data_IF_437379190286
#
_entry.id   IF_437379190286
#
_cell.length_a   1.000
_cell.length_b   1.000
_cell.length_c   1.000
_cell.angle_alpha   90.00
_cell.angle_beta   90.00
_cell.angle_gamma   90.00
#
_symmetry.space_group_name_H-M   'P 1'
#
loop_
_entity.id
_entity.type
_entity.pdbx_description
1 polymer ?
#
# COMPACT_ATOMS: atom_id res chain seq x y z
N UNK A 1 5.63 -6.45 15.07
CA UNK A 1 5.49 -5.68 13.78
C UNK A 1 4.47 -6.05 13.12
N UNK A 2 3.71 -5.37 12.87
CA UNK A 2 2.15 -5.64 11.62
C UNK A 2 2.59 -4.65 10.22
N UNK A 3 2.20 -5.59 9.23
CA UNK A 3 2.41 -4.52 8.06
C UNK A 3 0.90 -5.43 6.89
N UNK A 4 0.06 -4.51 6.75
CA UNK A 4 -1.12 -4.53 6.07
C UNK A 4 -0.30 -3.63 4.65
N UNK A 5 -0.69 -4.50 3.85
CA UNK A 5 -0.59 -3.89 2.19
C UNK A 5 -1.68 -3.95 1.52
N UNK A 6 -2.09 -3.03 1.09
CA UNK A 6 -2.96 -2.75 0.40
C UNK A 6 -2.58 -2.41 -1.19
N UNK A 7 -3.17 -3.50 -2.23
CA UNK A 7 -2.85 -3.71 -3.64
C UNK A 7 -4.52 -4.08 -4.50
N UNK A 8 -4.11 -3.65 -5.56
CA UNK A 8 -5.12 -4.46 -6.67
C UNK A 8 -4.45 -5.75 -7.27
N UNK A 9 -3.07 -6.16 -6.59
CA UNK A 9 -3.05 -7.73 -7.49
C UNK A 9 -2.41 -8.28 -6.11
N UNK A 10 -3.13 -9.18 -5.34
CA UNK A 10 -2.85 -9.65 -3.71
C UNK A 10 -1.67 -10.67 -4.26
N UNK A 11 -2.05 -11.73 -5.61
CA UNK A 11 -1.10 -13.60 -5.93
C UNK A 11 -0.05 -12.32 -6.36
N UNK A 12 0.54 -11.17 -6.66
CA UNK A 12 2.00 -11.12 -7.08
C UNK A 12 3.01 -11.04 -5.55
N UNK A 13 1.91 -11.18 -4.56
CA UNK A 13 3.04 -11.44 -2.99
C UNK A 13 2.88 -12.42 -2.52
N UNK A 14 2.35 -13.14 -3.03
CA UNK A 14 1.91 -14.76 -2.19
C UNK A 14 3.71 -15.53 -1.91
N UNK A 15 4.10 -15.76 -3.08
CA UNK A 15 5.32 -16.35 -3.07
C UNK A 15 6.55 -15.55 -2.27
N UNK A 16 7.09 -14.51 -2.52
CA UNK A 16 7.68 -13.66 -1.96
C UNK A 16 7.54 -13.41 -0.37
N UNK A 17 6.49 -13.33 -0.29
CA UNK A 17 6.26 -13.46 1.35
C UNK A 17 6.17 -14.98 2.10
N UNK A 18 6.16 -15.65 1.65
CA UNK A 18 6.24 -17.01 1.89
C UNK A 18 7.44 -17.61 2.29
N UNK A 19 8.49 -17.55 1.68
CA UNK A 19 9.95 -17.89 1.26
C UNK A 19 11.13 -17.33 1.98
N UNK A 20 11.36 -17.81 2.21
CA UNK A 20 13.49 -16.92 2.47
C UNK A 20 12.98 -16.37 3.95
N UNK A 21 13.77 -15.14 4.00
CA UNK A 21 14.05 -14.23 4.90
C UNK A 21 12.93 -14.01 5.78
N UNK A 22 11.94 -13.69 5.15
CA UNK A 22 10.59 -12.94 5.33
C UNK A 22 9.49 -13.97 5.90
N UNK A 23 9.36 -15.00 5.11
CA UNK A 23 9.30 -16.21 5.24
C UNK A 23 9.25 -16.84 6.69
N UNK A 24 10.70 -17.08 7.48
CA UNK A 24 10.97 -16.86 8.32
C UNK A 24 10.43 -16.58 9.66
N UNK A 25 10.85 -15.20 9.38
CA UNK A 25 10.04 -13.51 10.13
C UNK A 25 8.76 -13.90 10.97
N UNK A 26 8.06 -14.24 9.60
CA UNK A 26 6.44 -14.29 9.58
C UNK A 26 6.05 -15.67 10.79
N UNK A 27 6.96 -16.75 10.50
CA UNK A 27 6.95 -18.48 11.40
C UNK A 27 6.91 -18.02 12.52
N UNK A 28 8.49 -17.14 12.88
CA UNK A 28 8.81 -17.04 14.10
C UNK A 28 8.15 -16.10 15.14
N UNK A 29 7.04 -15.28 14.55
CA UNK A 29 5.99 -14.63 14.82
C UNK A 29 7.23 -12.95 14.82
N UNK A 30 7.88 -12.61 14.28
CA UNK A 30 8.51 -11.31 14.74
C UNK A 30 7.98 -10.36 13.48
N UNK A 31 6.91 -10.78 12.53
CA UNK A 31 5.95 -9.60 12.10
C UNK A 31 4.83 -10.85 11.47
N UNK A 32 3.75 -9.94 11.39
CA UNK A 32 2.94 -10.51 10.90
C UNK A 32 2.48 -9.55 9.63
N UNK A 33 2.43 -9.93 8.38
CA UNK A 33 1.72 -9.29 7.11
C UNK A 33 0.39 -10.07 6.45
N UNK A 34 -0.30 -8.43 6.36
CA UNK A 34 -1.52 -9.49 5.83
C UNK A 34 -1.70 -8.05 4.54
N UNK A 35 -1.63 -8.86 3.44
CA UNK A 35 -2.47 -8.19 1.71
C UNK A 35 -3.99 -8.17 2.26
N UNK A 36 -3.85 -7.47 1.59
CA UNK A 36 -5.27 -6.65 1.19
C UNK A 36 -5.83 -6.30 -0.37
N UNK A 37 -6.55 -7.12 -0.82
CA UNK A 37 -7.03 -6.77 -2.21
C UNK A 37 -7.88 -5.21 -2.20
N UNK A 38 -7.75 -4.52 -2.55
CA UNK A 38 -8.23 -3.11 -2.86
C UNK A 38 -9.89 -3.25 -3.60
N UNK A 39 -10.22 -4.09 -4.43
CA UNK A 39 -11.14 -4.61 -4.85
C UNK A 39 -12.42 -4.66 -4.17
N UNK A 40 -12.00 -5.35 -2.52
CA UNK A 40 -12.83 -5.46 -1.90
C UNK A 40 -14.08 -4.39 -1.79
N UNK A 41 -13.29 -3.43 -2.11
CA UNK A 41 -14.39 -1.82 -1.67
C UNK A 41 -14.38 -1.19 -3.43
N UNK A 42 -14.53 -1.69 -4.60
CA UNK A 42 -14.13 -2.10 -5.95
C UNK A 42 -16.18 -1.33 -5.88
N UNK A 43 -16.15 -0.51 -7.18
CA UNK A 43 -17.55 -0.23 -7.78
C UNK A 43 -17.85 -1.37 -8.39
N UNK A 44 -19.56 -1.62 -8.62
CA UNK A 44 -20.12 -2.38 -9.28
C UNK A 44 -19.84 -3.64 -9.17
N UNK A 45 -20.38 -4.89 -10.23
CA UNK A 45 -20.06 -6.17 -10.39
C UNK A 45 -18.90 -6.82 -10.31
N UNK A 46 -17.91 -5.55 -11.22
CA UNK A 46 -16.74 -5.52 -11.50
C UNK A 46 -15.79 -5.15 -10.70
N UNK A 47 -16.11 -4.92 -9.50
CA UNK A 47 -14.84 -4.19 -8.58
C UNK A 47 -14.37 -3.26 -8.58
N UNK A 48 -15.17 -1.98 -9.66
CA UNK A 48 -13.94 -1.43 -10.30
C UNK A 48 -13.18 -0.25 -9.12
N UNK A 49 -11.70 -0.14 -9.24
CA UNK A 49 -11.23 0.76 -8.33
C UNK A 49 -10.41 1.63 -9.13
N UNK A 50 -10.59 1.95 -10.82
CA UNK A 50 -9.59 2.66 -11.25
C UNK A 50 -10.73 3.74 -11.75
N UNK A 51 -10.04 5.08 -12.63
CA UNK A 51 -10.87 5.97 -13.11
C UNK A 51 -10.29 6.86 -13.81
N UNK A 52 -10.94 7.43 -15.08
CA UNK A 52 -9.69 8.54 -15.92
C UNK A 52 -9.65 9.44 -14.72
N UNK A 53 -8.10 9.85 -14.98
CA UNK A 53 -7.31 10.72 -14.77
C UNK A 53 -8.18 12.20 -14.86
N UNK A 54 -8.21 13.54 -13.96
CA UNK A 54 -8.82 15.25 -14.32
C UNK A 54 -7.37 15.16 -15.19
N UNK A 55 -8.37 16.19 -16.28
CA UNK A 55 -7.63 16.59 -17.26
C UNK A 55 -7.52 16.38 -18.35
N UNK A 56 -8.41 14.88 -18.69
CA UNK A 56 -8.00 14.23 -19.91
C UNK A 56 -7.03 13.73 -20.75
N UNK A 57 -5.97 13.29 -19.87
CA UNK A 57 -4.85 12.66 -20.19
C UNK A 57 -5.13 10.96 -19.90
N UNK A 58 -4.52 10.73 -21.31
CA UNK A 58 -4.42 9.00 -21.27
C UNK A 58 -4.23 8.15 -20.26
N UNK A 59 -4.65 6.86 -19.61
CA UNK A 59 -4.75 6.18 -18.43
C UNK A 59 -6.04 6.42 -17.80
N UNK A 60 -5.53 5.49 -16.96
CA UNK A 60 -6.72 5.24 -15.52
C UNK A 60 -5.82 4.96 -14.34
N UNK A 61 -6.19 6.24 -13.42
CA UNK A 61 -5.97 6.04 -12.04
C UNK A 61 -6.17 5.34 -10.72
N UNK A 62 -6.19 4.98 -9.82
CA UNK A 62 -6.47 4.17 -8.95
C UNK A 62 -7.51 5.38 -7.94
N UNK A 63 -8.79 4.94 -7.75
CA UNK A 63 -9.72 5.79 -7.02
C UNK A 63 -9.35 5.75 -5.60
N UNK A 64 -9.73 6.84 -5.25
CA UNK A 64 -9.66 7.23 -3.53
C UNK A 64 -10.92 6.39 -2.98
N UNK A 65 -11.91 5.69 -3.02
CA UNK A 65 -12.93 5.83 -2.35
C UNK A 65 -12.55 4.22 -1.79
N UNK A 66 -11.93 3.30 -2.70
CA UNK A 66 -11.68 1.90 -2.08
C UNK A 66 -10.34 2.14 -1.47
N UNK A 67 -9.50 2.76 -1.71
CA UNK A 67 -8.32 3.31 -0.43
C UNK A 67 -8.38 3.51 0.75
N UNK A 68 -9.68 4.43 0.87
CA UNK A 68 -10.55 5.21 2.03
C UNK A 68 -10.94 4.23 2.81
N UNK A 69 -11.85 3.86 2.08
CA UNK A 69 -12.65 2.10 3.34
C UNK A 69 -12.05 1.39 3.43
N UNK A 70 -11.12 0.93 2.66
CA UNK A 70 -9.92 -0.04 3.40
C UNK A 70 -9.09 0.36 3.99
N UNK A 71 -8.59 1.37 3.94
CA UNK A 71 -7.77 2.33 5.43
C UNK A 71 -8.69 2.74 6.91
N UNK A 72 -10.03 3.05 6.63
CA UNK A 72 -11.13 3.07 7.61
C UNK A 72 -11.18 2.28 8.25
N UNK A 73 -11.26 0.79 7.73
CA UNK A 73 -11.64 -0.74 8.13
C UNK A 73 -10.47 -0.99 8.98
N UNK A 74 -9.27 -0.94 8.65
CA UNK A 74 -7.79 -0.61 8.80
C UNK A 74 -7.96 -0.44 10.30
N UNK A 75 -7.96 1.19 10.15
CA UNK A 75 -7.96 2.49 11.27
C UNK A 75 -8.58 1.92 12.65
N UNK A 76 -10.31 1.40 12.07
CA UNK A 76 -11.02 1.11 13.29
C UNK A 76 -10.63 -0.23 14.11
N UNK A 77 -9.99 -0.71 13.75
CA UNK A 77 -9.13 -2.03 14.58
C UNK A 77 -8.05 -1.36 15.32
N UNK A 78 -7.35 -0.99 15.09
CA UNK A 78 -5.82 -0.59 15.92
C UNK A 78 -5.22 0.81 15.17
N UNK A 79 -4.36 1.10 15.86
CA UNK A 79 -3.78 3.02 15.90
C UNK A 79 -2.38 2.47 14.75
N UNK A 80 -2.23 3.09 13.43
CA UNK A 80 -1.35 2.90 12.27
C UNK A 80 -0.15 4.20 12.51
N UNK A 81 1.13 3.44 12.66
CA UNK A 81 2.25 4.74 12.80
C UNK A 81 2.51 5.58 11.73
N UNK A 82 2.46 4.84 10.62
CA UNK A 82 2.36 5.00 8.99
C UNK A 82 1.49 4.39 8.13
N UNK A 83 0.83 5.87 7.19
CA UNK A 83 0.62 4.97 5.72
C UNK A 83 1.75 5.29 4.79
N UNK A 84 2.19 4.57 4.23
CA UNK A 84 2.81 4.30 3.39
C UNK A 84 2.40 4.45 1.68
N UNK A 85 2.79 5.74 0.95
CA UNK A 85 2.59 5.20 -0.63
C UNK A 85 3.83 4.91 -1.18
N UNK A 86 4.11 3.71 -1.61
CA UNK A 86 5.44 3.30 -2.67
C UNK A 86 5.14 3.95 -4.12
N UNK A 87 5.87 4.79 -4.47
CA UNK A 87 6.55 5.87 -5.58
C UNK A 87 7.51 6.17 -5.80
N UNK A 88 8.00 6.19 -6.87
CA UNK A 88 8.96 6.74 -7.27
C UNK A 88 9.53 8.18 -7.18
N UNK A 89 8.65 8.66 -6.70
CA UNK A 89 8.20 10.32 -6.20
C UNK A 89 8.93 10.38 -4.79
N UNK A 90 8.66 9.09 -4.10
CA UNK A 90 9.26 9.20 -2.51
C UNK A 90 10.24 9.67 -2.30
N UNK A 91 10.94 9.67 -1.30
CA UNK A 91 11.84 9.66 -0.31
C UNK A 91 12.85 8.04 -0.64
N UNK A 92 14.24 8.43 -1.28
CA UNK A 92 14.82 6.85 -1.39
C UNK A 92 15.21 6.04 -0.51
N UNK A 93 14.57 4.71 -0.33
CA UNK A 93 14.65 3.55 0.75
C UNK A 93 16.00 3.28 0.74
N UNK A 94 16.42 3.92 2.60
CA UNK A 94 17.94 3.69 2.81
C UNK A 94 17.86 2.74 3.98
N UNK A 95 19.28 2.32 4.37
CA UNK A 95 19.02 1.86 5.95
C UNK A 95 18.41 2.57 7.13
N UNK A 96 19.02 3.55 6.71
CA UNK A 96 18.21 4.51 8.30
C UNK A 96 16.85 4.51 8.05
N UNK A 97 15.94 4.57 7.27
CA UNK A 97 14.64 4.47 7.00
C UNK A 97 14.06 3.13 7.11
N UNK A 98 14.89 2.28 6.89
CA UNK A 98 14.36 0.61 7.33
C UNK A 98 14.69 0.20 8.51
N UNK A 99 15.58 0.81 9.34
CA UNK A 99 15.67 1.43 10.64
C UNK A 99 14.57 1.93 11.40
N UNK A 100 14.61 3.18 10.95
CA UNK A 100 13.38 3.41 11.50
C UNK A 100 12.03 2.70 11.62
N UNK A 101 11.43 2.57 9.87
CA UNK A 101 10.63 1.85 10.27
C UNK A 101 10.35 0.54 11.05
N UNK A 102 11.22 -0.07 11.24
CA UNK A 102 11.54 -1.09 11.49
C UNK A 102 11.43 -1.08 13.52
N UNK A 103 11.27 -0.38 13.73
CA UNK A 103 10.78 0.42 15.45
C UNK A 103 9.16 0.42 15.57
N UNK A 104 8.40 0.98 14.16
CA UNK A 104 6.98 1.27 14.33
C UNK A 104 6.45 -0.31 14.59
N UNK A 105 5.02 0.20 15.38
CA UNK A 105 4.33 -1.08 15.45
C UNK A 105 3.29 -1.77 14.07
N UNK A 106 2.63 -0.62 13.87
CA UNK A 106 1.41 -0.68 12.84
C UNK A 106 1.84 -0.05 11.54
N UNK A 107 2.14 -0.78 10.31
CA UNK A 107 1.96 0.12 8.73
C UNK A 107 1.49 -0.50 7.96
N UNK A 108 0.69 0.88 7.10
CA UNK A 108 -0.45 0.33 5.94
C UNK A 108 1.00 0.86 4.91
N UNK A 109 0.77 -0.25 3.81
CA UNK A 109 1.95 -0.08 2.76
C UNK A 109 1.05 -0.10 1.65
N UNK A 110 0.70 0.96 0.87
CA UNK A 110 0.10 1.16 -0.41
C UNK A 110 0.55 1.07 -1.97
N UNK A 111 0.06 0.07 -2.33
CA UNK A 111 1.02 0.55 -3.68
C UNK A 111 0.05 0.24 -4.69
N UNK A 112 0.85 1.20 -5.20
CA UNK A 112 -0.21 2.19 -6.49
C UNK A 112 -0.28 0.90 -7.77
N UNK A 113 -1.14 1.48 -8.84
CA UNK A 113 -1.13 0.41 -9.69
C UNK A 113 -1.63 1.25 -11.17
N UNK A 114 -1.76 0.98 -12.34
CA UNK A 114 -2.80 2.13 -13.36
C UNK A 114 -1.06 3.41 -13.60
N UNK A 115 -2.00 4.71 -14.29
CA UNK A 115 -0.79 5.12 -14.23
C UNK A 115 -0.54 6.46 -13.35
N UNK A 116 -1.12 6.22 -11.98
CA UNK A 116 -1.43 6.36 -11.09
C UNK A 116 -2.20 6.90 -9.98
N UNK A 117 -2.48 7.04 -8.91
CA UNK A 117 -3.12 7.44 -7.87
C UNK A 117 -3.97 8.86 -8.10
N UNK A 118 -5.41 9.00 -7.25
CA UNK A 118 -5.83 10.19 -7.44
C UNK A 118 -5.65 11.34 -6.25
N UNK A 119 -5.13 12.00 -6.83
CA UNK A 119 -4.35 13.16 -5.92
C UNK A 119 -4.67 13.66 -4.45
N UNK A 120 -6.13 13.11 -4.32
CA UNK A 120 -6.40 13.60 -2.74
C UNK A 120 -6.20 12.17 -1.76
N UNK A 121 -5.79 11.03 -2.71
CA UNK A 121 -5.01 9.72 -1.53
C UNK A 121 -3.80 10.74 -1.02
N UNK A 122 -3.02 11.40 -1.75
CA UNK A 122 -1.60 11.89 -1.06
C UNK A 122 -2.02 12.94 -0.52
N UNK A 123 -2.93 13.92 -0.49
CA UNK A 123 -3.17 15.03 0.36
C UNK A 123 -3.56 14.34 1.76
N UNK A 124 -4.53 13.22 1.34
CA UNK A 124 -5.69 12.61 2.77
C UNK A 124 -5.49 11.56 3.51
N UNK A 125 -4.81 10.76 2.75
CA UNK A 125 -5.11 9.58 3.35
C UNK A 125 -3.25 8.94 3.67
N UNK A 126 -2.09 9.34 3.17
CA UNK A 126 -0.72 9.26 2.89
C UNK A 126 0.26 9.94 3.93
N UNK A 127 0.81 9.42 4.91
CA UNK A 127 1.95 10.09 6.23
C UNK A 127 3.10 9.96 5.40
N UNK A 128 3.70 8.91 4.39
CA UNK A 128 4.71 9.01 3.87
C UNK A 128 4.70 8.74 2.78
N UNK A 129 5.64 9.30 1.67
CA UNK A 129 5.88 8.63 0.34
C UNK A 129 7.47 8.15 -0.02
N UNK A 130 7.16 6.72 -0.08
CA UNK A 130 8.93 6.03 -0.22
C UNK A 130 9.02 5.64 -1.45
N UNK A 131 10.39 5.86 -2.10
CA UNK A 131 10.87 5.22 -3.33
C UNK A 131 11.77 4.10 -3.05
N UNK A 132 11.67 2.65 -4.13
CA UNK A 132 12.56 1.68 -3.63
C UNK A 132 13.71 2.14 -4.86
N UNK A 133 13.75 3.31 -5.80
CA UNK A 133 14.73 3.53 -6.81
C UNK A 133 14.19 4.68 -8.04
N UNK A 134 14.53 5.09 -8.73
CA UNK A 134 14.73 5.56 -9.58
C UNK A 134 14.34 5.21 -11.16
N UNK A 135 12.99 4.26 -10.78
CA UNK A 135 12.47 3.46 -11.67
C UNK A 135 11.04 2.95 -11.47
N UNK A 136 10.53 3.09 -12.46
CA UNK A 136 8.88 2.27 -12.80
C UNK A 136 9.01 0.85 -13.26
#
# INVERSE_FOLDING_TARGET
>A
MRIDILTVVPELLESPLSHSIVGRAIKKGLVEIHVHNLRKYGKGPRQQVDDYSYGGDAGMVLMIEPVYNMIQELKAEREYDEVIFMSPDGEVLNQNISNELSLKENIILLCGHYKGIDHRIREHLITREISVGDYV
#
